data_IF_807634047013
#
_entry.id   IF_807634047013
#
_cell.length_a   1.000
_cell.length_b   1.000
_cell.length_c   1.000
_cell.angle_alpha   90.00
_cell.angle_beta   90.00
_cell.angle_gamma   90.00
#
_symmetry.space_group_name_H-M   'P 1'
#
loop_
_entity.id
_entity.type
_entity.pdbx_description
1 polymer ?
#
# COMPACT_ATOMS: atom_id res chain seq x y z
N UNK A 1 -13.99 -3.86 2.07
CA UNK A 1 -15.24 -4.06 0.82
C UNK A 1 -14.92 -2.36 0.30
N UNK A 2 -14.91 -2.21 -1.16
CA UNK A 2 -14.82 -1.50 -1.67
C UNK A 2 -16.57 -1.16 -1.63
N UNK A 3 -17.69 -1.46 -1.21
CA UNK A 3 -19.66 -1.22 -1.03
C UNK A 3 -19.53 -0.95 0.43
N UNK A 4 -18.09 -1.26 0.91
CA UNK A 4 -18.68 -0.90 2.60
C UNK A 4 -18.27 0.86 2.89
N UNK A 5 -18.62 1.51 4.36
CA UNK A 5 -18.56 2.71 4.37
C UNK A 5 -16.99 2.96 5.42
N UNK A 6 -16.52 2.00 5.44
CA UNK A 6 -15.45 1.87 6.36
C UNK A 6 -14.18 1.03 6.48
N UNK A 7 -13.01 1.65 7.17
CA UNK A 7 -12.01 0.68 6.60
C UNK A 7 -11.86 -0.90 7.14
N UNK A 8 -11.62 -2.18 7.22
CA UNK A 8 -12.13 -3.23 7.94
C UNK A 8 -10.83 -3.42 8.94
N UNK A 9 -10.28 -4.55 8.90
CA UNK A 9 -8.97 -5.41 9.58
C UNK A 9 -7.39 -4.95 8.92
N UNK A 10 -6.39 -4.22 9.55
CA UNK A 10 -5.52 -3.98 8.80
C UNK A 10 -4.53 -4.59 9.17
N UNK A 11 -3.05 -4.50 8.47
CA UNK A 11 -1.71 -5.17 8.88
C UNK A 11 -0.88 -4.14 8.50
N UNK A 12 0.33 -3.80 9.53
CA UNK A 12 1.69 -3.56 9.19
C UNK A 12 2.95 -3.80 9.39
N UNK A 13 4.23 -3.72 8.49
CA UNK A 13 5.17 -4.73 8.65
C UNK A 13 6.10 -3.93 8.40
N UNK A 14 6.89 -3.76 9.03
CA UNK A 14 8.33 -2.61 8.48
C UNK A 14 9.03 -3.86 7.65
N UNK A 15 10.00 -3.57 7.20
CA UNK A 15 11.07 -4.21 6.77
C UNK A 15 12.47 -3.78 6.58
N UNK A 16 13.47 -4.36 6.92
CA UNK A 16 14.70 -4.15 7.36
C UNK A 16 15.19 -3.67 6.11
N UNK A 17 15.51 -1.88 5.61
CA UNK A 17 16.07 -1.95 4.31
C UNK A 17 17.29 -2.37 3.92
N UNK A 18 18.36 -2.17 4.89
CA UNK A 18 19.72 -3.12 4.82
C UNK A 18 19.49 -4.60 4.20
N UNK A 19 18.19 -5.62 5.16
CA UNK A 19 18.16 -6.52 4.42
C UNK A 19 17.88 -7.28 3.13
N UNK A 20 17.04 -6.13 2.49
CA UNK A 20 17.02 -6.24 0.94
C UNK A 20 17.69 -5.53 0.54
N UNK A 21 18.73 -5.04 0.49
CA UNK A 21 19.70 -4.29 -0.40
C UNK A 21 20.88 -5.73 -0.05
N UNK A 22 20.86 -6.48 0.84
CA UNK A 22 21.71 -7.51 0.97
C UNK A 22 21.31 -8.91 0.23
N UNK A 23 20.20 -8.88 -0.01
CA UNK A 23 19.38 -9.62 -0.75
C UNK A 23 20.32 -9.45 -1.96
N UNK A 24 19.77 -8.06 -2.38
CA UNK A 24 20.11 -7.67 -3.65
C UNK A 24 18.52 -8.30 -4.71
N UNK A 25 18.61 -7.73 -5.63
CA UNK A 25 17.39 -7.23 -6.81
C UNK A 25 16.75 -6.05 -6.60
N UNK A 26 17.25 -5.40 -5.45
CA UNK A 26 16.76 -3.97 -5.64
C UNK A 26 17.65 -2.72 -5.60
N UNK A 27 17.47 -1.71 -6.48
CA UNK A 27 18.66 -0.61 -6.59
C UNK A 27 18.26 0.36 -5.77
N UNK A 28 19.18 0.76 -5.59
CA UNK A 28 19.34 2.28 -5.03
C UNK A 28 19.79 3.18 -5.25
N UNK A 29 18.47 4.19 -5.46
CA UNK A 29 18.83 5.72 -6.50
C UNK A 29 19.09 6.75 -5.20
N UNK A 30 20.36 7.39 -5.93
CA UNK A 30 20.22 8.64 -5.00
C UNK A 30 19.52 9.60 -4.77
N UNK A 31 18.79 9.59 -6.09
CA UNK A 31 17.33 10.69 -6.68
C UNK A 31 16.06 10.29 -5.48
N UNK A 32 15.88 8.87 -4.96
CA UNK A 32 15.00 8.26 -4.44
C UNK A 32 15.22 8.30 -3.06
N UNK A 33 16.60 8.36 -2.70
CA UNK A 33 17.57 8.99 -1.21
C UNK A 33 16.89 10.83 -1.20
N UNK A 34 17.47 11.64 -2.07
CA UNK A 34 17.22 13.14 -1.93
C UNK A 34 15.68 12.99 -2.05
N UNK A 35 14.36 12.64 -2.75
CA UNK A 35 13.24 12.40 -2.37
C UNK A 35 12.92 12.28 -0.98
N UNK A 36 12.95 11.45 -0.50
CA UNK A 36 12.91 11.37 0.99
C UNK A 36 13.43 12.10 1.77
N UNK A 37 14.31 12.35 1.72
CA UNK A 37 15.62 13.32 2.51
C UNK A 37 14.58 14.87 2.43
N UNK A 38 14.21 14.93 1.46
CA UNK A 38 13.87 16.73 1.32
C UNK A 38 12.21 16.84 1.53
N UNK A 39 11.81 15.35 1.81
CA UNK A 39 10.34 15.48 2.57
C UNK A 39 10.07 16.07 3.52
N UNK A 40 9.29 17.37 4.04
CA UNK A 40 9.61 17.73 5.54
C UNK A 40 8.58 16.93 6.24
N UNK A 41 8.44 15.67 5.97
CA UNK A 41 8.09 14.58 6.76
C UNK A 41 8.98 13.60 7.30
N UNK A 42 10.52 14.07 8.12
CA UNK A 42 11.54 13.35 8.25
C UNK A 42 11.16 12.05 9.02
N UNK A 43 9.74 11.95 9.62
CA UNK A 43 9.73 10.86 10.60
C UNK A 43 9.69 9.49 9.70
N UNK A 44 9.02 9.43 8.61
CA UNK A 44 8.93 8.59 7.21
C UNK A 44 10.27 7.73 7.24
N UNK A 45 11.42 8.72 6.83
CA UNK A 45 12.44 8.79 5.97
C UNK A 45 13.32 7.77 7.52
N UNK A 46 13.07 8.28 8.89
CA UNK A 46 14.01 8.14 10.02
C UNK A 46 13.19 6.29 10.44
N UNK A 47 11.83 6.29 10.37
CA UNK A 47 11.06 4.91 10.44
C UNK A 47 11.56 4.29 9.31
N UNK A 48 11.79 4.20 8.31
CA UNK A 48 12.82 3.62 7.12
C UNK A 48 14.33 2.92 7.60
N UNK A 49 14.85 3.71 8.32
CA UNK A 49 16.40 3.64 8.83
C UNK A 49 16.58 3.07 10.10
N UNK A 50 14.83 2.41 10.49
CA UNK A 50 15.29 1.98 11.93
C UNK A 50 15.55 0.27 11.45
N UNK A 51 16.94 -0.16 12.30
CA UNK A 51 16.95 -1.36 12.62
C UNK A 51 15.69 -2.41 12.70
N UNK A 52 15.43 -3.11 12.05
CA UNK A 52 13.98 -3.99 12.11
C UNK A 52 14.30 -5.70 12.89
N UNK A 53 12.97 -5.92 14.10
CA UNK A 53 13.21 -7.21 15.06
C UNK A 53 12.64 -8.53 13.96
N UNK A 54 11.79 -8.10 13.45
CA UNK A 54 11.07 -9.36 12.50
C UNK A 54 11.72 -9.88 11.40
N UNK A 55 12.02 -11.21 11.33
CA UNK A 55 12.51 -11.71 9.75
C UNK A 55 12.03 -10.85 8.82
N UNK A 56 12.23 -10.56 7.72
CA UNK A 56 11.13 -10.31 6.01
C UNK A 56 10.54 -11.44 5.99
N UNK A 57 10.48 -12.76 5.86
CA UNK A 57 10.01 -13.52 5.31
C UNK A 57 8.95 -14.11 6.34
N UNK A 58 9.05 -13.68 7.40
CA UNK A 58 8.43 -13.82 8.72
C UNK A 58 6.78 -12.54 8.12
N UNK A 59 7.70 -11.33 7.81
CA UNK A 59 6.58 -10.00 7.63
C UNK A 59 5.75 -10.72 6.48
N UNK A 60 6.33 -11.00 5.28
CA UNK A 60 6.08 -11.18 4.51
C UNK A 60 4.91 -12.86 4.26
N UNK A 61 5.08 -13.80 4.83
CA UNK A 61 4.29 -14.77 5.34
C UNK A 61 3.13 -14.27 6.37
N UNK A 62 3.16 -13.43 6.91
CA UNK A 62 2.05 -12.47 7.91
C UNK A 62 0.91 -12.08 6.69
N UNK A 63 1.48 -10.87 6.49
CA UNK A 63 1.16 -10.18 4.50
C UNK A 63 -0.14 -11.70 4.16
N UNK A 64 0.84 -12.04 3.40
CA UNK A 64 0.14 -13.20 2.73
C UNK A 64 -0.81 -14.03 3.24
N UNK A 65 -0.57 -14.22 4.54
CA UNK A 65 -1.58 -14.91 5.89
C UNK A 65 -3.04 -14.20 5.80
N UNK A 66 -2.69 -12.69 6.13
CA UNK A 66 -3.81 -11.93 6.13
C UNK A 66 -4.38 -11.70 4.95
N UNK A 67 -3.75 -11.18 4.09
CA UNK A 67 -4.44 -11.62 2.87
C UNK A 67 -5.34 -12.88 2.01
N UNK A 68 -5.01 -14.17 2.23
CA UNK A 68 -5.73 -15.70 2.36
C UNK A 68 -6.62 -15.93 2.99
N UNK A 69 -6.65 -15.09 4.30
CA UNK A 69 -7.60 -14.92 5.31
C UNK A 69 -8.71 -14.33 4.83
N UNK A 70 -9.02 -12.90 4.25
CA UNK A 70 -10.05 -11.82 3.58
C UNK A 70 -10.35 -12.87 2.66
N UNK A 71 -9.80 -13.65 1.81
CA UNK A 71 -10.24 -14.32 1.18
C UNK A 71 -10.13 -13.18 -1.14
N UNK A 72 -9.23 -12.71 -0.64
CA UNK A 72 -9.38 -11.37 -2.05
C UNK A 72 -10.80 -11.43 -2.80
N UNK A 73 -11.67 -11.48 -1.89
CA UNK A 73 -13.02 -11.35 -3.07
C UNK A 73 -13.27 -9.87 -3.51
N UNK A 74 -12.78 -8.85 -3.07
CA UNK A 74 -12.47 -7.58 -3.57
C UNK A 74 -11.59 -6.90 -4.37
N UNK A 75 -10.51 -7.59 -4.55
CA UNK A 75 -9.24 -7.80 -5.37
C UNK A 75 -8.23 -7.00 -4.55
N UNK A 76 -7.25 -6.67 -4.68
CA UNK A 76 -5.92 -6.18 -4.12
C UNK A 76 -5.80 -4.90 -5.00
N UNK A 77 -6.19 -3.42 -4.22
CA UNK A 77 -6.28 -1.99 -4.91
C UNK A 77 -4.46 -1.83 -4.37
N UNK A 78 -4.21 -0.46 -5.03
CA UNK A 78 -3.47 0.05 -5.31
C UNK A 78 -3.07 1.46 -5.68
N UNK A 79 -2.66 2.45 -5.41
CA UNK A 79 -2.37 3.56 -6.19
C UNK A 79 -2.28 3.75 -7.68
N UNK A 80 -1.24 2.90 -7.79
CA UNK A 80 -1.21 1.91 -9.16
C UNK A 80 -0.31 0.71 -9.13
N UNK A 81 -1.34 -0.11 -9.68
CA UNK A 81 -0.65 -1.86 -9.33
C UNK A 81 0.51 -2.16 -10.17
N UNK A 82 1.01 -1.55 -10.96
CA UNK A 82 2.21 -1.46 -12.00
C UNK A 82 3.06 -0.79 -11.18
N UNK A 83 2.88 -0.10 -10.08
CA UNK A 83 4.29 0.31 -9.27
C UNK A 83 4.10 -0.67 -7.95
N UNK A 84 3.01 -0.51 -7.06
CA UNK A 84 2.87 -1.12 -5.69
C UNK A 84 2.57 -3.07 -5.55
N UNK A 85 2.09 -3.35 -6.45
CA UNK A 85 2.06 -4.55 -6.33
C UNK A 85 3.05 -5.40 -7.53
N UNK A 86 3.67 -4.85 -8.28
CA UNK A 86 4.87 -5.12 -8.74
C UNK A 86 6.63 -5.17 -7.79
N UNK A 87 6.13 -3.93 -7.01
CA UNK A 87 7.56 -3.98 -6.22
C UNK A 87 7.02 -5.11 -5.09
N UNK A 88 6.06 -5.73 -4.64
CA UNK A 88 5.76 -6.44 -4.13
C UNK A 88 5.27 -7.95 -4.54
N UNK A 89 5.22 -8.30 -5.80
CA UNK A 89 5.54 -9.38 -6.61
C UNK A 89 6.87 -9.75 -6.89
N UNK A 90 8.05 -8.62 -6.99
CA UNK A 90 9.46 -9.03 -6.95
C UNK A 90 9.92 -9.20 -5.84
N UNK A 91 9.79 -8.60 -4.38
CA UNK A 91 9.75 -8.75 -2.93
C UNK A 91 9.90 -10.22 -2.68
N UNK A 92 8.07 -10.21 -2.81
CA UNK A 92 8.10 -11.69 -2.58
C UNK A 92 8.33 -12.81 -3.54
N UNK A 93 8.97 -12.73 -4.92
CA UNK A 93 9.44 -14.21 -5.23
C UNK A 93 11.06 -13.59 -4.99
N UNK A 94 12.04 -12.67 -4.38
CA UNK A 94 13.16 -12.53 -4.17
C UNK A 94 13.43 -13.33 -2.81
N UNK A 95 12.51 -13.56 -1.89
CA UNK A 95 11.97 -14.55 -0.52
C UNK A 95 11.83 -15.93 -0.49
N UNK A 96 11.71 -15.98 -2.16
CA UNK A 96 11.02 -17.42 -2.24
C UNK A 96 9.60 -17.76 -2.10
N UNK A 97 8.73 -16.75 -1.34
CA UNK A 97 7.29 -16.89 -0.76
C UNK A 97 6.05 -16.71 -2.55
N UNK A 98 5.11 -17.66 -2.15
CA UNK A 98 4.51 -17.70 -3.26
C UNK A 98 2.99 -16.02 -2.44
N UNK A 99 3.20 -15.19 -3.55
CA UNK A 99 2.00 -14.54 -3.74
C UNK A 99 0.19 -14.67 -3.28
N UNK A 100 -0.05 -14.03 -2.32
CA UNK A 100 -1.29 -14.43 -1.71
C UNK A 100 -2.16 -13.99 -2.96
N UNK A 101 -2.34 -13.47 -4.14
CA UNK A 101 -3.19 -12.70 -5.08
C UNK A 101 -3.22 -13.67 -6.52
N UNK A 102 -4.18 -13.55 -7.26
CA UNK A 102 -4.01 -13.99 -8.74
C UNK A 102 -3.60 -12.76 -9.42
N UNK A 103 -2.93 -12.97 -10.45
CA UNK A 103 -2.37 -11.61 -11.48
C UNK A 103 -3.71 -10.78 -11.93
N UNK A 104 -5.35 -11.41 -11.89
CA UNK A 104 -6.38 -10.92 -12.35
C UNK A 104 -7.36 -10.19 -11.20
N UNK A 105 -6.30 -9.80 -10.39
CA UNK A 105 -7.33 -9.65 -8.89
C UNK A 105 -6.02 -8.00 -8.23
N UNK A 106 -5.53 -7.49 -9.03
CA UNK A 106 -5.10 -6.16 -9.13
C UNK A 106 -6.28 -5.37 -9.23
N UNK A 107 -6.22 -3.92 -8.63
CA UNK A 107 -7.27 -3.10 -8.94
C UNK A 107 -6.71 -1.71 -8.84
N UNK A 108 -6.54 -0.45 -9.28
CA UNK A 108 -6.22 0.54 -9.74
C UNK A 108 -7.04 1.66 -8.87
N UNK A 109 -6.69 2.55 -7.80
CA UNK A 109 -7.39 3.51 -7.32
C UNK A 109 -7.51 4.51 -8.32
N UNK A 110 -6.43 5.08 -9.15
CA UNK A 110 -6.71 5.92 -9.96
C UNK A 110 -7.41 5.91 -11.11
N UNK A 111 -7.37 4.20 -11.31
CA UNK A 111 -9.02 4.70 -12.48
C UNK A 111 -10.33 4.79 -11.97
N UNK A 112 -10.20 4.24 -10.22
CA UNK A 112 -11.93 4.80 -9.71
C UNK A 112 -11.78 5.90 -9.90
N UNK A 113 -10.57 6.81 -9.45
CA UNK A 113 -10.68 8.54 -9.04
C UNK A 113 -11.21 9.17 -10.76
N UNK A 114 -10.38 8.37 -11.85
CA UNK A 114 -11.05 9.17 -13.05
C UNK A 114 -11.97 8.99 -13.08
N UNK A 115 -12.71 7.63 -13.05
CA UNK A 115 -14.16 7.21 -13.47
C UNK A 115 -15.12 8.08 -12.65
N UNK A 116 -14.69 8.07 -11.68
CA UNK A 116 -15.98 8.48 -10.58
C UNK A 116 -15.82 10.43 -10.36
N UNK A 117 -15.02 11.31 -11.35
CA UNK A 117 -14.45 12.25 -11.16
C UNK A 117 -14.11 12.64 -9.91
N UNK A 118 -13.35 12.21 -8.94
CA UNK A 118 -12.55 12.54 -7.66
C UNK A 118 -11.15 12.62 -8.35
N UNK A 119 -10.70 14.22 -7.87
CA UNK A 119 -9.36 14.89 -7.69
C UNK A 119 -8.30 14.26 -6.71
N UNK A 120 -7.19 14.39 -6.99
CA UNK A 120 -5.80 14.14 -6.61
C UNK A 120 -6.14 14.92 -4.82
N UNK A 121 -6.46 16.02 -4.77
CA UNK A 121 -6.79 16.66 -3.17
C UNK A 121 -8.22 16.14 -2.84
N UNK A 122 -8.94 15.54 -3.23
CA UNK A 122 -10.77 15.03 -2.64
C UNK A 122 -10.28 14.89 -1.53
N UNK A 123 -11.20 14.95 -0.33
CA UNK A 123 -11.48 14.35 0.82
C UNK A 123 -12.37 13.69 1.08
N UNK A 124 -12.85 11.99 1.02
CA UNK A 124 -13.88 11.53 1.07
C UNK A 124 -14.62 12.16 2.43
N UNK A 125 -16.14 11.98 2.35
CA UNK A 125 -16.78 12.22 3.47
C UNK A 125 -16.72 11.44 4.76
N UNK A 126 -16.14 9.95 4.60
CA UNK A 126 -15.64 9.27 5.48
C UNK A 126 -14.42 8.95 5.83
N UNK A 127 -13.69 9.86 5.79
CA UNK A 127 -11.74 10.30 5.98
C UNK A 127 -11.62 11.65 6.66
N UNK A 128 -11.02 11.42 8.02
CA UNK A 128 -10.70 12.28 8.57
C UNK A 128 -9.26 13.23 7.99
N UNK A 129 -9.36 14.55 7.84
CA UNK A 129 -8.26 14.81 7.10
C UNK A 129 -7.18 15.73 8.35
N UNK A 130 -7.97 15.26 9.47
CA UNK A 130 -6.81 16.08 10.28
C UNK A 130 -5.88 15.02 10.69
N UNK A 131 -6.19 13.66 10.37
CA UNK A 131 -5.52 12.73 11.19
C UNK A 131 -4.49 12.08 9.49
N UNK A 132 -4.74 12.74 8.89
CA UNK A 132 -3.66 12.71 7.47
C UNK A 132 -2.51 12.81 7.69
N UNK A 133 -1.44 12.00 7.35
CA UNK A 133 0.14 12.01 6.91
C UNK A 133 0.41 11.60 6.02
N UNK A 134 0.57 12.88 5.15
CA UNK A 134 1.36 12.64 3.58
C UNK A 134 2.44 11.65 3.53
N UNK A 135 2.75 10.32 2.39
CA UNK A 135 4.04 9.61 2.52
C UNK A 135 4.11 8.57 4.13
N UNK A 136 2.90 8.81 4.92
CA UNK A 136 2.86 7.39 5.86
C UNK A 136 2.51 6.32 5.65
N UNK A 137 2.45 5.30 4.95
CA UNK A 137 1.51 4.00 4.33
C UNK A 137 0.58 3.47 4.76
N UNK A 138 0.29 3.71 6.50
CA UNK A 138 -1.11 3.35 6.40
C UNK A 138 -1.80 4.34 6.43
N UNK A 139 -1.64 5.97 6.65
CA UNK A 139 -2.66 6.86 6.24
C UNK A 139 -2.71 7.20 4.70
N UNK A 140 -2.30 6.80 3.81
CA UNK A 140 -2.45 6.78 2.58
C UNK A 140 -3.01 5.67 2.29
N UNK A 141 -2.79 4.48 2.84
CA UNK A 141 -3.98 2.94 2.84
C UNK A 141 -5.44 3.13 2.85
N UNK A 142 -5.14 3.92 4.45
CA UNK A 142 -6.76 4.46 4.71
C UNK A 142 -7.46 5.42 3.97
N UNK A 143 -6.49 6.65 3.08
CA UNK A 143 -7.43 7.45 2.23
C UNK A 143 -7.29 6.90 1.40
N UNK A 144 -6.89 5.89 0.55
CA UNK A 144 -7.20 5.22 -0.69
C UNK A 144 -8.32 4.12 -0.47
N UNK A 145 -8.88 3.98 0.46
CA UNK A 145 -9.76 2.77 1.05
C UNK A 145 -10.84 3.91 0.99
N UNK A 146 -10.94 4.87 1.65
CA UNK A 146 -12.21 6.11 1.65
C UNK A 146 -11.92 6.56 0.13
N UNK A 147 -11.08 6.53 -0.46
CA UNK A 147 -11.74 6.99 -1.98
C UNK A 147 -12.40 6.61 -3.05
N UNK A 148 -11.81 4.92 -3.11
CA UNK A 148 -12.33 3.36 -3.70
C UNK A 148 -13.98 3.69 -3.19
N UNK A 149 -14.27 3.71 -2.16
CA UNK A 149 -15.22 3.67 -1.18
C UNK A 149 -16.29 4.93 -2.14
N UNK A 150 -15.95 6.13 -2.05
CA UNK A 150 -16.76 7.04 -2.36
C UNK A 150 -17.05 6.89 -4.41
N UNK A 151 -15.68 6.04 -4.61
CA UNK A 151 -15.63 6.39 -6.13
C UNK A 151 -17.11 5.30 -6.45
N UNK A 152 -17.00 4.07 -5.89
CA UNK A 152 -17.80 3.17 -6.49
C UNK A 152 -19.14 3.83 -5.94
N UNK A 153 -19.85 4.75 -4.28
CA UNK A 153 -21.22 5.27 -4.22
C UNK A 153 -21.30 6.20 -5.21
N UNK A 154 -20.58 7.38 -6.56
CA UNK A 154 -20.82 7.93 -7.18
C UNK A 154 -20.81 7.30 -8.46
N UNK A 155 -20.48 5.89 -8.44
CA UNK A 155 -20.17 5.58 -9.82
C UNK A 155 -22.15 4.28 -9.72
N UNK A 156 -22.57 4.59 -8.64
CA UNK A 156 -23.82 3.75 -8.59
C UNK A 156 -23.09 1.78 -8.40
N UNK A 157 -22.22 1.45 -7.60
CA UNK A 157 -21.78 0.14 -7.83
C UNK A 157 -21.63 0.05 -6.11
N UNK A 158 -21.99 0.21 -5.46
CA UNK A 158 -21.94 0.39 -3.81
C UNK A 158 -23.37 -0.43 -3.91
#
# INVERSE_FOLDING_TARGET
DPRGNCAGSHIYRDLDCQKQIDKGGFAVDASTIRFWMGNKNSDAFEMMLKPETLPIEYALESVAGFVRELGCYGGIWANSPSFDVVIMDHLFAQFGIGTPWRYSQSRDVRTIKALAGIDANYMPPNFDPTTFVAHDPVSDCEWQIAVVQEGYRRLGLA
#
